data_IF_326398599181
#
_entry.id   IF_326398599181
#
_cell.length_a   1.000
_cell.length_b   1.000
_cell.length_c   1.000
_cell.angle_alpha   90.00
_cell.angle_beta   90.00
_cell.angle_gamma   90.00
#
_symmetry.space_group_name_H-M   'P 1'
#
loop_
_entity.id
_entity.type
_entity.pdbx_description
1 polymer ?
#
# COMPACT_ATOMS: atom_id res chain seq x y z
N UNK A 1 -12.74 7.54 -16.15
CA UNK A 1 -13.71 6.71 -15.29
C UNK A 1 -13.91 7.55 -14.13
N UNK A 2 -15.23 8.02 -14.28
CA UNK A 2 -15.43 9.10 -12.96
C UNK A 2 -15.94 8.22 -11.65
N UNK A 3 -15.09 8.60 -10.42
CA UNK A 3 -15.39 7.95 -9.24
C UNK A 3 -15.80 9.18 -8.03
N UNK A 4 -16.76 8.82 -7.28
CA UNK A 4 -17.39 9.62 -6.47
C UNK A 4 -16.41 9.37 -4.63
N UNK A 5 -16.08 10.46 -4.79
CA UNK A 5 -15.32 10.38 -3.16
C UNK A 5 -15.91 10.28 -1.84
N UNK A 6 -15.42 9.03 -1.11
CA UNK A 6 -16.06 9.31 0.17
C UNK A 6 -15.78 9.60 1.19
N UNK A 7 -14.41 9.99 0.99
CA UNK A 7 -13.18 10.43 2.29
C UNK A 7 -12.46 11.70 1.55
N UNK A 8 -12.06 12.60 2.61
CA UNK A 8 -11.51 13.99 1.73
C UNK A 8 -10.10 13.26 1.64
N UNK A 9 -9.44 13.60 0.35
CA UNK A 9 -7.91 12.92 0.12
C UNK A 9 -7.30 13.94 -0.77
N UNK A 10 -5.91 14.37 -0.06
CA UNK A 10 -5.36 15.09 -1.71
C UNK A 10 -4.17 14.09 -2.34
N UNK A 11 -5.20 14.21 -4.04
CA UNK A 11 -4.83 14.14 -5.25
C UNK A 11 -3.73 14.84 -6.12
N UNK A 12 -4.13 15.20 -7.13
CA UNK A 12 -4.12 16.34 -8.10
C UNK A 12 -4.59 17.65 -7.64
N UNK A 13 -5.82 17.48 -6.69
CA UNK A 13 -6.37 18.34 -5.66
C UNK A 13 -6.66 18.25 -4.76
N UNK A 14 -7.53 18.45 -3.86
CA UNK A 14 -8.02 18.37 -2.84
C UNK A 14 -9.46 18.06 -3.00
N UNK A 15 -10.11 16.99 -2.64
CA UNK A 15 -11.30 16.35 -2.81
C UNK A 15 -11.90 16.43 -1.69
N UNK A 16 -13.11 16.77 -1.99
CA UNK A 16 -14.14 16.86 -0.57
C UNK A 16 -14.98 15.43 -0.61
N UNK A 17 -15.88 15.33 0.46
CA UNK A 17 -16.58 14.18 0.01
C UNK A 17 -18.15 14.60 -0.59
N UNK A 18 -17.81 13.78 -1.98
CA UNK A 18 -19.23 13.89 -2.41
C UNK A 18 -18.47 14.46 -4.30
N UNK A 19 -17.18 14.75 -4.09
CA UNK A 19 -16.95 15.42 -5.48
C UNK A 19 -16.88 13.95 -6.36
N UNK A 20 -16.66 14.41 -7.25
CA UNK A 20 -16.20 13.33 -8.58
C UNK A 20 -14.78 13.76 -8.98
N UNK A 21 -14.29 12.76 -9.42
CA UNK A 21 -12.95 12.35 -9.86
C UNK A 21 -12.77 11.52 -10.84
N UNK A 22 -12.15 12.15 -12.24
CA UNK A 22 -11.87 11.89 -13.38
C UNK A 22 -10.51 11.27 -13.09
N UNK A 23 -10.41 9.82 -13.14
CA UNK A 23 -9.11 8.98 -13.33
C UNK A 23 -8.66 7.73 -13.91
N UNK A 24 -7.73 7.38 -13.99
CA UNK A 24 -7.71 5.47 -14.53
C UNK A 24 -7.62 4.75 -13.31
N UNK A 25 -8.46 3.78 -13.67
CA UNK A 25 -8.86 2.54 -12.84
C UNK A 25 -7.95 1.87 -11.72
N UNK A 26 -6.52 1.59 -12.40
CA UNK A 26 -5.42 1.14 -12.06
C UNK A 26 -5.04 1.99 -10.88
N UNK A 27 -5.21 3.48 -11.35
CA UNK A 27 -4.29 4.49 -10.18
C UNK A 27 -4.92 4.78 -9.12
N UNK A 28 -6.35 4.46 -9.38
CA UNK A 28 -7.44 4.65 -7.71
C UNK A 28 -7.66 2.80 -7.58
N UNK A 29 -7.17 2.26 -7.67
CA UNK A 29 -7.53 0.43 -7.25
C UNK A 29 -7.54 0.60 -6.28
N UNK A 30 -6.21 0.83 -5.15
CA UNK A 30 -6.12 1.05 -3.75
C UNK A 30 -7.17 2.13 -3.02
N UNK A 31 -7.32 2.93 -4.06
CA UNK A 31 -8.34 4.15 -3.35
C UNK A 31 -9.82 3.54 -2.72
N UNK A 32 -10.38 2.95 -3.92
CA UNK A 32 -11.06 2.27 -3.99
C UNK A 32 -11.67 0.91 -2.99
N UNK A 33 -10.56 0.18 -2.96
CA UNK A 33 -10.00 -0.95 -2.05
C UNK A 33 -10.26 -0.45 -0.99
N UNK A 34 -9.70 1.16 -0.21
CA UNK A 34 -9.75 1.43 0.79
C UNK A 34 -11.37 2.20 1.13
N UNK A 35 -11.95 1.97 0.70
CA UNK A 35 -13.12 3.13 0.56
C UNK A 35 -12.76 4.43 0.73
N UNK A 36 -11.83 5.16 -0.26
CA UNK A 36 -11.97 6.57 -0.44
C UNK A 36 -12.82 7.05 -1.87
N UNK A 37 -12.44 6.04 -2.47
CA UNK A 37 -13.59 6.47 -4.09
C UNK A 37 -14.06 4.99 -4.08
N UNK A 38 -15.36 5.46 -4.76
CA UNK A 38 -16.67 4.64 -5.33
C UNK A 38 -16.54 4.31 -6.75
N UNK A 39 -16.24 3.38 -7.12
CA UNK A 39 -16.48 2.82 -8.61
C UNK A 39 -18.10 2.74 -8.91
N UNK A 40 -18.31 3.85 -9.78
CA UNK A 40 -19.62 4.00 -10.36
C UNK A 40 -20.73 2.49 -11.31
N UNK A 41 -19.45 1.62 -11.32
CA UNK A 41 -19.52 -0.11 -11.66
C UNK A 41 -20.23 -0.93 -10.67
N UNK A 42 -19.69 -0.45 -9.54
CA UNK A 42 -20.07 -1.42 -8.10
C UNK A 42 -20.99 -1.31 -7.80
N UNK A 43 -21.87 0.03 -8.40
CA UNK A 43 -23.04 0.40 -7.28
C UNK A 43 -23.90 -1.26 -7.17
N UNK A 44 -23.93 -2.16 -7.26
CA UNK A 44 -24.63 -3.47 -7.25
C UNK A 44 -24.49 -4.51 -5.88
N UNK A 45 -23.17 -3.81 -4.91
CA UNK A 45 -23.26 -4.84 -4.12
C UNK A 45 -22.29 -4.87 -3.31
N UNK A 46 -21.49 -3.52 -2.96
CA UNK A 46 -20.34 -3.25 -1.63
C UNK A 46 -21.20 -2.67 -0.96
N UNK A 47 -21.90 -3.18 0.35
CA UNK A 47 -21.86 -3.02 1.52
C UNK A 47 -20.49 -2.36 2.60
N UNK A 48 -20.28 -1.37 2.96
CA UNK A 48 -19.66 -0.89 4.04
C UNK A 48 -18.96 -1.75 4.53
N UNK A 49 -18.10 -1.61 4.15
CA UNK A 49 -16.23 -2.50 4.39
C UNK A 49 -15.63 -1.37 5.64
N UNK A 50 -16.49 -1.27 6.92
CA UNK A 50 -15.76 -1.08 8.19
C UNK A 50 -13.84 -1.28 7.92
N UNK A 51 -12.84 -0.68 7.69
CA UNK A 51 -11.68 -1.69 7.66
C UNK A 51 -11.65 -1.95 8.64
N UNK A 52 -11.47 -3.13 9.44
CA UNK A 52 -10.57 -3.40 10.29
C UNK A 52 -9.12 -3.11 9.90
N UNK A 53 -8.90 -1.90 11.11
CA UNK A 53 -7.48 -1.63 10.80
C UNK A 53 -6.45 -2.87 10.91
N UNK A 54 -6.14 -3.67 9.91
CA UNK A 54 -5.65 -4.43 9.83
C UNK A 54 -3.66 -3.42 10.25
N UNK A 55 -3.77 -4.78 12.00
CA UNK A 55 -2.08 -4.54 12.62
C UNK A 55 -1.14 -4.75 11.51
N UNK A 56 -0.25 -3.38 10.75
CA UNK A 56 0.35 -4.09 10.23
C UNK A 56 1.64 -5.14 11.57
N UNK A 57 2.16 -6.29 11.01
CA UNK A 57 2.93 -6.73 11.50
C UNK A 57 4.28 -6.17 10.88
N UNK A 58 4.52 -5.49 12.27
CA UNK A 58 6.09 -5.13 12.03
C UNK A 58 7.30 -5.83 12.27
N UNK A 59 7.35 -7.01 11.09
CA UNK A 59 8.63 -7.28 11.04
C UNK A 59 10.00 -6.22 10.84
N UNK A 60 10.31 -6.07 11.96
CA UNK A 60 11.36 -5.16 11.68
C UNK A 60 12.68 -5.58 11.45
N UNK A 61 13.21 -4.95 9.97
CA UNK A 61 14.03 -5.60 8.91
C UNK A 61 15.96 -5.25 9.52
N UNK A 62 15.50 -4.75 10.62
CA UNK A 62 16.92 -4.32 10.94
C UNK A 62 17.63 -5.79 11.81
N UNK A 63 16.97 -6.53 12.22
CA UNK A 63 17.08 -7.28 13.49
C UNK A 63 17.88 -8.39 12.33
N UNK A 64 18.97 -8.36 11.96
CA UNK A 64 20.31 -9.44 10.95
C UNK A 64 21.18 -9.16 11.74
N UNK A 65 21.84 -9.67 12.52
CA UNK A 65 23.24 -9.00 12.79
C UNK A 65 24.07 -9.31 11.31
N UNK A 66 24.68 -8.82 10.85
CA UNK A 66 25.17 -8.83 9.34
C UNK A 66 26.34 -9.85 9.78
N UNK A 67 26.27 -11.33 9.50
CA UNK A 67 27.27 -12.83 9.89
C UNK A 67 28.19 -12.43 8.91
N UNK A 68 28.80 -11.88 8.20
CA UNK A 68 29.72 -11.50 7.27
C UNK A 68 31.09 -10.66 7.62
N UNK A 69 32.06 -11.45 8.69
CA UNK A 69 33.26 -10.84 8.59
C UNK A 69 34.44 -11.98 7.99
N UNK A 70 35.06 -12.48 6.89
CA UNK A 70 35.91 -13.49 6.46
C UNK A 70 36.39 -14.03 7.52
N UNK A 71 36.20 -15.61 7.29
CA UNK A 71 37.32 -16.49 7.35
C UNK A 71 38.54 -15.92 6.98
N UNK A 72 39.84 -15.86 7.74
CA UNK A 72 41.40 -15.48 7.12
C UNK A 72 41.52 -17.15 6.34
N UNK A 73 41.84 -17.02 5.12
CA UNK A 73 42.44 -18.10 4.51
C UNK A 73 44.02 -18.05 5.07
N UNK A 74 44.17 -19.56 6.43
CA UNK A 74 45.23 -20.79 6.36
C UNK A 74 45.89 -20.91 5.52
N UNK A 75 46.37 -20.76 4.36
CA UNK A 75 47.64 -21.64 3.56
C UNK A 75 48.59 -21.77 4.01
N UNK A 76 49.05 -22.10 4.89
CA UNK A 76 50.43 -22.38 4.93
C UNK A 76 50.88 -24.00 5.73
N UNK A 77 50.88 -24.26 4.76
CA UNK A 77 51.74 -25.65 4.26
C UNK A 77 52.99 -25.96 3.30
N UNK A 78 54.28 -25.73 3.19
CA UNK A 78 55.40 -26.87 2.99
C UNK A 78 55.37 -27.03 1.87
N UNK A 79 56.75 -26.44 1.03
CA UNK A 79 57.68 -27.49 0.67
C UNK A 79 59.23 -26.79 0.83
#
# INVERSE_FOLDING_TARGET
MEYKVMRPHQGDKWYDVGDTRDAKPNSVAHLVASGTLVDPSDNDGAAQSEGEKSEPTVENKSDTPASNKAQKPENAKAT
#
